data_IF_266484057736
#
_entry.id   IF_266484057736
#
_cell.length_a   1.000
_cell.length_b   1.000
_cell.length_c   1.000
_cell.angle_alpha   90.00
_cell.angle_beta   90.00
_cell.angle_gamma   90.00
#
_symmetry.space_group_name_H-M   'P 1'
#
loop_
_entity.id
_entity.type
_entity.pdbx_description
1 polymer ?
#
# COMPACT_ATOMS: atom_id res chain seq x y z
N UNK A 1 11.94 -25.24 -21.73
CA UNK A 1 11.91 -23.91 -21.01
C UNK A 1 10.86 -23.87 -20.10
N UNK A 2 11.29 -24.13 -18.71
CA UNK A 2 9.99 -23.65 -17.56
C UNK A 2 9.43 -22.20 -17.85
N UNK A 3 8.45 -22.27 -17.61
CA UNK A 3 7.68 -20.54 -17.40
C UNK A 3 7.56 -20.48 -15.83
N UNK A 4 8.20 -19.91 -14.87
CA UNK A 4 8.22 -19.58 -13.65
C UNK A 4 6.89 -18.95 -13.56
N UNK A 5 6.55 -19.97 -12.91
CA UNK A 5 5.21 -19.02 -12.46
C UNK A 5 5.41 -18.68 -10.82
N UNK A 6 5.38 -17.58 -10.73
CA UNK A 6 4.58 -16.72 -9.36
C UNK A 6 3.27 -17.76 -8.63
N UNK A 7 3.86 -18.87 -7.72
CA UNK A 7 2.49 -19.25 -7.33
C UNK A 7 2.23 -18.26 -5.64
N UNK A 8 1.50 -17.71 -5.77
CA UNK A 8 1.23 -16.76 -4.75
C UNK A 8 0.03 -18.07 -3.86
N UNK A 9 0.28 -18.18 -2.53
CA UNK A 9 -0.54 -18.52 -1.31
C UNK A 9 -1.29 -18.18 -1.01
N UNK A 10 -2.82 -19.28 -1.31
CA UNK A 10 -3.88 -18.97 -1.66
C UNK A 10 -4.01 -17.66 -0.56
N UNK A 11 -3.83 -17.65 0.67
CA UNK A 11 -4.59 -16.82 1.70
C UNK A 11 -3.37 -16.00 2.08
N UNK A 12 -2.48 -15.43 1.55
CA UNK A 12 -1.50 -14.48 1.86
C UNK A 12 -1.56 -13.22 1.07
N UNK A 13 -1.46 -12.47 1.81
CA UNK A 13 -1.56 -10.70 1.02
C UNK A 13 0.43 -10.85 0.88
N UNK A 14 -0.23 -9.98 -0.32
CA UNK A 14 1.60 -9.57 -1.12
C UNK A 14 2.22 -8.05 -1.50
N UNK A 15 3.08 -7.34 -1.08
CA UNK A 15 3.30 -6.00 -1.56
C UNK A 15 4.13 -6.84 -3.10
N UNK A 16 3.19 -6.02 -3.75
CA UNK A 16 4.13 -6.07 -5.19
C UNK A 16 4.96 -5.30 -5.43
N UNK A 17 4.65 -4.07 -5.10
CA UNK A 17 5.67 -2.65 -5.11
C UNK A 17 4.88 -1.77 -4.93
N UNK A 18 5.94 -0.22 -4.66
CA UNK A 18 5.49 0.89 -4.57
C UNK A 18 6.10 1.93 -4.94
N UNK A 19 5.48 2.87 -5.04
CA UNK A 19 6.07 4.10 -5.58
C UNK A 19 5.84 5.68 -4.82
N UNK A 20 6.60 6.59 -4.98
CA UNK A 20 6.20 7.70 -4.09
C UNK A 20 5.62 8.88 -5.22
N UNK A 21 4.79 9.27 -5.07
CA UNK A 21 3.68 10.40 -5.74
C UNK A 21 3.82 11.68 -4.56
N UNK A 22 4.73 12.81 -5.54
CA UNK A 22 5.32 14.16 -5.11
C UNK A 22 4.38 15.11 -5.71
N UNK A 23 3.89 15.68 -4.41
CA UNK A 23 3.18 17.21 -4.83
C UNK A 23 3.84 17.72 -5.90
N UNK A 24 2.84 18.43 -7.17
CA UNK A 24 3.22 19.46 -8.33
C UNK A 24 2.52 20.88 -7.08
N UNK A 25 3.21 22.27 -8.23
CA UNK A 25 2.12 22.98 -7.87
C UNK A 25 1.10 23.22 -8.97
N UNK A 26 0.01 24.00 -8.89
CA UNK A 26 -0.95 24.76 -9.65
C UNK A 26 -1.03 25.53 -9.65
N UNK A 27 -1.28 26.31 -10.91
CA UNK A 27 -1.34 27.64 -11.30
C UNK A 27 -3.00 28.09 -11.42
N UNK A 28 -3.40 28.96 -10.81
CA UNK A 28 -4.59 29.20 -10.93
C UNK A 28 -4.48 30.57 -11.54
N UNK A 29 -4.95 29.95 -12.88
CA UNK A 29 -5.13 31.14 -14.80
C UNK A 29 -5.79 32.26 -14.24
N UNK A 30 -6.65 32.36 -13.53
CA UNK A 30 -7.73 33.19 -13.32
C UNK A 30 -7.12 34.46 -12.28
N UNK A 31 -6.51 33.77 -11.14
CA UNK A 31 -6.18 34.56 -10.01
C UNK A 31 -4.81 34.95 -9.79
N UNK A 32 -3.77 34.25 -11.12
CA UNK A 32 -2.27 34.18 -11.04
C UNK A 32 -1.52 33.46 -9.59
N UNK A 33 -2.30 33.14 -8.69
CA UNK A 33 -2.05 32.26 -7.54
C UNK A 33 -1.16 30.70 -7.81
N UNK A 34 -0.44 30.54 -6.86
CA UNK A 34 0.11 29.14 -7.33
C UNK A 34 -0.24 28.57 -6.09
N UNK A 35 -0.83 27.35 -6.13
CA UNK A 35 -1.05 26.26 -4.93
C UNK A 35 -0.20 24.83 -5.11
N UNK A 36 0.67 25.13 -4.06
CA UNK A 36 1.61 23.70 -3.91
C UNK A 36 0.69 22.76 -3.41
N UNK A 37 0.68 21.43 -3.70
CA UNK A 37 -0.41 20.55 -3.51
C UNK A 37 0.71 19.07 -2.97
N UNK A 38 0.66 19.38 -1.24
CA UNK A 38 0.81 18.76 -0.72
C UNK A 38 0.65 17.49 -0.91
N UNK A 39 0.80 16.39 -1.93
CA UNK A 39 0.38 15.16 -2.24
C UNK A 39 1.72 14.25 -1.73
N UNK A 40 2.23 14.56 -0.74
CA UNK A 40 3.96 13.29 -0.55
C UNK A 40 3.12 12.46 -0.25
N UNK A 41 2.80 11.33 -0.69
CA UNK A 41 2.81 10.36 -0.32
C UNK A 41 3.35 8.86 -1.11
N UNK A 42 3.69 7.51 -0.51
CA UNK A 42 3.79 6.37 -0.94
C UNK A 42 2.55 5.45 -1.33
N UNK A 43 2.55 4.73 -2.34
CA UNK A 43 1.54 4.60 -2.84
C UNK A 43 1.96 2.78 -3.14
N UNK A 44 1.25 2.00 -2.43
CA UNK A 44 1.49 0.71 -2.03
C UNK A 44 0.69 -0.27 -2.69
N UNK A 45 0.74 -1.10 -4.17
CA UNK A 45 0.56 -1.95 -4.37
C UNK A 45 0.78 -2.83 -3.95
N UNK A 46 -0.79 -3.78 -3.36
CA UNK A 46 -1.05 -4.85 -2.52
C UNK A 46 -2.21 -5.85 -3.98
N UNK A 47 -1.43 -7.41 -3.59
CA UNK A 47 -2.06 -8.17 -3.82
C UNK A 47 -2.27 -9.03 -2.90
N UNK A 48 -3.54 -9.27 -2.97
CA UNK A 48 -4.67 -9.94 -1.72
C UNK A 48 -5.65 -11.42 -2.47
N UNK A 49 -5.65 -12.62 -1.72
CA UNK A 49 -6.29 -13.15 -2.30
C UNK A 49 -8.13 -13.37 -2.65
N UNK A 50 -8.51 -13.60 -3.85
CA UNK A 50 -9.74 -13.13 -4.39
C UNK A 50 -10.80 -13.60 -3.23
N UNK A 51 -12.30 -13.00 -3.08
CA UNK A 51 -13.51 -13.30 -2.56
C UNK A 51 -14.71 -13.53 -3.48
N UNK A 52 -14.41 -14.76 -3.50
CA UNK A 52 -15.51 -14.68 -5.21
C UNK A 52 -17.20 -14.57 -5.00
N UNK A 53 -16.85 -14.54 -3.29
CA UNK A 53 -18.56 -14.00 -2.44
C UNK A 53 -19.28 -12.38 -2.76
N UNK A 54 -18.12 -11.71 -2.92
CA UNK A 54 -18.08 -10.12 -3.84
C UNK A 54 -18.04 -10.15 -4.81
N UNK A 55 -17.77 -11.17 -5.58
CA UNK A 55 -18.10 -10.51 -7.06
C UNK A 55 -19.09 -11.31 -7.87
N UNK A 56 -20.06 -11.93 -6.93
CA UNK A 56 -21.32 -12.60 -7.20
C UNK A 56 -20.60 -14.23 -8.70
N UNK A 57 -19.79 -14.12 -8.38
CA UNK A 57 -19.01 -15.43 -9.38
C UNK A 57 -18.68 -16.81 -8.80
N UNK A 58 -19.20 -17.37 -9.63
CA UNK A 58 -18.93 -19.15 -9.17
C UNK A 58 -17.64 -19.50 -8.95
N UNK A 59 -17.31 -19.10 -9.38
CA UNK A 59 -15.59 -19.47 -9.36
C UNK A 59 -14.75 -18.27 -9.87
N UNK A 60 -13.50 -17.95 -9.15
CA UNK A 60 -12.70 -17.02 -9.10
C UNK A 60 -11.50 -17.47 -9.19
N UNK A 61 -10.84 -17.07 -9.87
CA UNK A 61 -8.77 -17.46 -10.09
C UNK A 61 -7.66 -16.45 -10.08
N UNK A 62 -7.53 -16.23 -9.11
CA UNK A 62 -6.23 -15.54 -8.75
C UNK A 62 -6.73 -14.34 -7.51
N UNK A 63 -5.76 -13.12 -7.61
CA UNK A 63 -6.13 -12.36 -6.90
C UNK A 63 -6.47 -10.76 -6.81
N UNK A 64 -7.01 -10.14 -5.35
CA UNK A 64 -7.59 -8.45 -6.12
C UNK A 64 -6.39 -7.73 -5.59
N UNK A 65 -5.93 -6.89 -6.77
CA UNK A 65 -5.14 -5.70 -6.64
C UNK A 65 -5.84 -4.51 -5.78
N UNK A 66 -4.93 -4.05 -5.05
CA UNK A 66 -5.08 -2.65 -4.20
C UNK A 66 -4.24 -1.87 -4.36
N UNK A 67 -4.68 -0.19 -4.12
CA UNK A 67 -3.13 0.60 -3.64
C UNK A 67 -3.24 1.06 -2.18
N UNK A 68 -2.81 1.02 -1.43
CA UNK A 68 -2.25 1.47 0.02
C UNK A 68 -1.93 2.84 0.07
N UNK A 69 -2.50 4.01 0.03
CA UNK A 69 -1.93 4.96 0.09
C UNK A 69 -1.40 5.13 1.90
N UNK A 70 0.40 5.67 1.34
CA UNK A 70 0.71 6.26 3.14
C UNK A 70 1.44 7.58 3.08
N UNK A 71 1.06 8.60 3.86
CA UNK A 71 1.49 9.98 3.57
C UNK A 71 2.97 10.14 3.96
N UNK A 72 3.69 10.60 3.37
CA UNK A 72 5.36 10.62 3.55
C UNK A 72 5.23 11.12 5.34
N UNK A 73 4.99 12.10 5.55
CA UNK A 73 4.80 12.42 7.03
C UNK A 73 4.56 11.43 8.33
N UNK A 74 3.86 10.59 7.71
CA UNK A 74 2.78 8.92 8.69
C UNK A 74 4.01 7.78 8.49
N UNK A 75 4.55 7.65 7.69
CA UNK A 75 5.10 6.37 7.09
C UNK A 75 5.78 5.19 8.30
N UNK A 76 6.55 6.28 9.07
CA UNK A 76 7.01 6.20 9.68
C UNK A 76 6.13 5.45 11.18
N UNK A 77 4.98 5.46 11.03
CA UNK A 77 4.34 4.63 12.11
C UNK A 77 3.64 3.68 11.92
N UNK A 78 3.76 3.38 10.18
CA UNK A 78 3.32 1.51 9.75
C UNK A 78 4.38 1.11 9.82
N UNK A 79 5.29 1.42 10.10
CA UNK A 79 6.34 0.38 10.58
C UNK A 79 7.38 0.16 11.68
N UNK A 80 6.61 1.21 12.74
CA UNK A 80 6.90 1.18 14.47
C UNK A 80 8.51 1.75 14.50
N UNK A 81 8.66 3.03 13.54
CA UNK A 81 10.21 3.43 13.86
C UNK A 81 9.99 4.81 14.08
N UNK A 82 10.76 5.47 14.53
CA UNK A 82 10.92 7.44 14.27
C UNK A 82 10.66 7.01 13.44
N UNK A 83 10.40 8.74 13.34
CA UNK A 83 10.60 9.79 11.46
C UNK A 83 11.87 9.98 10.72
N UNK A 84 12.91 10.01 11.97
CA UNK A 84 14.48 9.89 11.07
C UNK A 84 14.92 8.70 10.82
N UNK A 85 14.49 8.01 11.46
CA UNK A 85 14.71 6.15 10.91
C UNK A 85 14.36 5.70 9.99
N UNK A 86 12.97 6.32 9.49
CA UNK A 86 12.08 5.93 8.10
C UNK A 86 13.19 6.04 7.15
N UNK A 87 13.26 4.90 5.95
CA UNK A 87 13.61 5.46 4.86
C UNK A 87 12.61 4.17 3.37
N UNK A 88 12.20 4.21 2.38
CA UNK A 88 11.63 3.41 1.59
C UNK A 88 12.90 2.40 1.46
N UNK A 89 14.45 2.45 1.27
CA UNK A 89 15.08 1.45 1.12
C UNK A 89 14.92 0.32 2.25
N UNK A 90 14.86 0.82 3.71
CA UNK A 90 15.13 0.28 4.94
C UNK A 90 13.82 -0.67 5.31
N UNK A 91 12.58 0.00 4.92
CA UNK A 91 10.83 -0.60 5.32
C UNK A 91 10.52 -0.68 4.45
N UNK A 92 10.56 -0.39 3.37
CA UNK A 92 9.31 -1.20 1.81
C UNK A 92 10.64 -1.63 0.81
N UNK A 93 11.34 -1.56 0.38
CA UNK A 93 12.37 -2.13 -0.41
C UNK A 93 12.47 -3.85 0.05
N UNK A 94 12.47 -4.20 1.02
CA UNK A 94 12.54 -5.58 1.74
C UNK A 94 11.93 -6.66 1.65
N UNK A 95 10.43 -5.84 1.88
CA UNK A 95 8.84 -6.09 1.54
C UNK A 95 8.36 -6.58 0.16
N UNK A 96 8.72 -5.97 -0.74
CA UNK A 96 8.55 -6.42 -2.31
C UNK A 96 8.84 -7.55 -2.50
N UNK A 97 8.05 -8.20 -3.21
CA UNK A 97 7.47 -9.70 -3.37
C UNK A 97 7.61 -10.55 -2.55
N UNK A 98 7.29 -10.27 -1.12
CA UNK A 98 7.15 -10.73 0.30
C UNK A 98 5.68 -10.79 0.60
N UNK A 99 4.68 -11.94 1.21
CA UNK A 99 3.83 -11.74 2.08
C UNK A 99 4.05 -10.97 3.02
N UNK A 100 2.94 -9.78 3.47
CA UNK A 100 2.73 -8.78 4.49
C UNK A 100 1.86 -9.09 4.78
N UNK A 101 1.46 -8.69 6.48
CA UNK A 101 0.24 -8.69 7.48
C UNK A 101 0.08 -6.92 7.38
N UNK A 102 -1.10 -6.77 7.23
CA UNK A 102 -1.90 -5.42 6.94
C UNK A 102 -2.42 -5.35 8.12
N UNK A 103 -2.17 -4.36 9.18
CA UNK A 103 -2.78 -4.23 10.32
C UNK A 103 -3.65 -3.59 10.33
N UNK A 104 -5.23 -3.82 11.62
CA UNK A 104 -6.19 -2.46 10.93
C UNK A 104 -6.49 -2.27 12.71
N UNK A 105 -6.96 -1.06 12.65
CA UNK A 105 -7.72 -0.03 13.16
C UNK A 105 -8.85 0.27 13.01
N UNK A 106 -9.83 0.78 14.14
CA UNK A 106 -11.19 1.80 13.67
C UNK A 106 -10.57 2.92 14.24
N UNK A 107 -10.88 3.98 12.85
CA UNK A 107 -10.82 5.17 12.96
C UNK A 107 -12.01 5.89 14.11
N UNK A 108 -11.81 7.20 13.53
CA UNK A 108 -12.61 8.24 14.77
C UNK A 108 -13.97 7.85 14.22
N UNK A 109 -14.16 7.73 13.11
CA UNK A 109 -14.92 7.81 11.77
C UNK A 109 -16.21 6.15 12.17
N UNK A 110 -15.70 5.52 12.63
CA UNK A 110 -16.18 4.05 12.86
C UNK A 110 -15.42 3.05 12.03
N UNK A 111 -14.51 3.97 10.89
CA UNK A 111 -14.07 2.73 9.59
C UNK A 111 -13.08 2.16 9.73
N UNK A 112 -12.63 0.84 9.15
CA UNK A 112 -11.55 0.35 9.28
C UNK A 112 -10.03 1.59 8.61
N UNK A 113 -8.89 1.38 9.03
CA UNK A 113 -7.68 1.88 8.44
C UNK A 113 -6.96 1.15 8.66
N UNK A 114 -5.81 1.23 7.87
CA UNK A 114 -4.29 0.71 8.25
C UNK A 114 -3.58 1.28 8.86
N UNK A 115 -3.23 0.09 10.01
CA UNK A 115 -2.25 1.10 11.25
C UNK A 115 -0.68 0.78 11.30
N UNK A 116 -0.49 -0.25 10.16
CA UNK A 116 0.99 -0.79 9.99
C UNK A 116 0.88 -2.00 9.29
N UNK A 117 2.36 -2.02 8.94
CA UNK A 117 2.85 -3.34 7.75
C UNK A 117 3.66 -3.87 8.35
N UNK A 118 3.75 -5.64 8.46
CA UNK A 118 4.90 -6.23 9.08
C UNK A 118 4.61 -7.54 7.67
N UNK A 119 6.06 -7.90 8.24
CA UNK A 119 6.44 -9.36 7.21
C UNK A 119 5.68 -10.33 7.24
N UNK A 120 5.28 -11.15 6.88
CA UNK A 120 3.97 -12.20 7.09
C UNK A 120 5.33 -13.45 7.25
N UNK A 121 5.58 -13.81 8.54
CA UNK A 121 6.42 -15.02 8.88
C UNK A 121 5.70 -16.50 8.71
N UNK A 122 4.63 -16.58 8.80
CA UNK A 122 3.76 -17.69 8.94
C UNK A 122 3.61 -18.48 7.71
#
# INVERSE_FOLDING_TARGET
MENKKITLAPFKTYLLGYYAVTGGSFLNKETGEITNLALNRYELQIVSPADPSKWGADKFVGGSVSVIKIPFDRAFAFFGCSPQEFTPEKYLDPLVGMPIVLHTCVNSKGKAAIRGITLDNT
#
